data_IF_394360143770
#
_entry.id   IF_394360143770
#
_cell.length_a   1.000
_cell.length_b   1.000
_cell.length_c   1.000
_cell.angle_alpha   90.00
_cell.angle_beta   90.00
_cell.angle_gamma   90.00
#
_symmetry.space_group_name_H-M   'P 1'
#
loop_
_entity.id
_entity.type
_entity.pdbx_description
1 polymer ?
#
# COMPACT_ATOMS: atom_id res chain seq x y z
N UNK A 1 22.72 6.75 -28.69
CA UNK A 1 21.44 5.60 -28.53
C UNK A 1 21.58 5.14 -27.40
N UNK A 2 22.66 5.21 -26.94
CA UNK A 2 23.22 4.56 -25.06
C UNK A 2 22.62 5.65 -24.19
N UNK A 3 21.96 6.94 -24.69
CA UNK A 3 21.45 7.74 -23.88
C UNK A 3 19.79 8.01 -23.68
N UNK A 4 19.22 6.72 -24.56
CA UNK A 4 17.72 6.69 -24.92
C UNK A 4 17.54 5.16 -23.91
N UNK A 5 18.80 4.64 -23.80
CA UNK A 5 18.36 2.93 -23.82
C UNK A 5 18.47 3.22 -21.74
N UNK A 6 19.47 4.12 -21.54
CA UNK A 6 19.68 4.74 -19.96
C UNK A 6 18.52 5.33 -19.71
N UNK A 7 17.87 6.08 -20.27
CA UNK A 7 17.07 6.99 -19.99
C UNK A 7 15.72 5.75 -19.74
N UNK A 8 15.24 4.94 -20.75
CA UNK A 8 14.27 3.78 -20.89
C UNK A 8 14.58 3.29 -19.35
N UNK A 9 15.56 2.54 -19.11
CA UNK A 9 15.70 1.78 -18.06
C UNK A 9 15.68 2.48 -17.09
N UNK A 10 15.86 3.77 -16.86
CA UNK A 10 16.22 4.53 -15.01
C UNK A 10 14.10 4.42 -15.15
N UNK A 11 13.03 4.67 -16.34
CA UNK A 11 12.11 5.46 -16.28
C UNK A 11 11.60 3.86 -16.05
N UNK A 12 11.85 2.86 -16.53
CA UNK A 12 11.12 1.35 -16.27
C UNK A 12 11.52 1.15 -14.67
N UNK A 13 12.79 0.93 -14.31
CA UNK A 13 12.87 1.06 -12.38
C UNK A 13 11.77 2.19 -11.93
N UNK A 14 11.73 3.32 -11.83
CA UNK A 14 10.82 4.10 -11.72
C UNK A 14 9.30 3.74 -11.22
N UNK A 15 9.03 3.12 -12.62
CA UNK A 15 7.26 2.69 -12.70
C UNK A 15 7.18 1.11 -11.70
N UNK A 16 8.40 0.11 -12.39
CA UNK A 16 8.16 -1.03 -10.94
C UNK A 16 8.61 -1.09 -9.38
N UNK A 17 9.23 0.02 -9.25
CA UNK A 17 9.31 0.17 -8.10
C UNK A 17 8.49 0.42 -6.69
N UNK A 18 7.11 1.15 -7.29
CA UNK A 18 5.95 0.70 -6.08
C UNK A 18 5.72 -1.26 -6.06
N UNK A 19 6.16 -1.67 -7.05
CA UNK A 19 5.75 -3.35 -6.72
C UNK A 19 6.41 -3.94 -6.48
N UNK A 20 7.94 -3.86 -6.60
CA UNK A 20 9.31 -4.21 -5.98
C UNK A 20 9.17 -4.24 -4.22
N UNK A 21 8.98 -2.38 -4.18
CA UNK A 21 8.98 -2.16 -3.02
C UNK A 21 7.58 -1.65 -2.59
N UNK A 22 6.52 -2.79 -2.18
CA UNK A 22 4.71 -1.38 -2.05
C UNK A 22 5.24 -1.37 -0.56
N UNK A 23 4.11 0.16 0.11
CA UNK A 23 3.72 0.87 1.07
C UNK A 23 2.89 -0.14 1.56
N UNK A 24 2.68 -0.08 2.78
CA UNK A 24 1.56 -0.64 3.90
C UNK A 24 0.95 0.45 4.11
N UNK A 25 -0.31 0.21 3.75
CA UNK A 25 -1.47 1.37 3.89
C UNK A 25 -2.07 1.60 5.47
N UNK A 26 -1.25 0.41 6.33
CA UNK A 26 -1.69 0.68 7.48
C UNK A 26 -0.39 1.18 8.60
N UNK A 27 0.82 0.59 8.11
CA UNK A 27 1.79 0.97 8.88
C UNK A 27 2.55 2.51 8.16
N UNK A 28 2.42 2.53 6.84
CA UNK A 28 3.04 3.53 6.17
C UNK A 28 4.29 3.48 5.43
N UNK A 29 4.82 2.04 6.00
CA UNK A 29 6.63 2.14 5.38
C UNK A 29 6.55 1.15 4.16
N UNK A 30 7.49 0.94 3.37
CA UNK A 30 7.97 0.97 2.25
C UNK A 30 8.80 -0.36 2.85
N UNK A 31 8.35 -1.52 2.01
CA UNK A 31 9.55 -2.67 2.41
C UNK A 31 9.21 -3.52 1.12
N UNK A 32 10.16 -4.61 1.50
CA UNK A 32 10.31 -5.89 0.50
C UNK A 32 9.01 -5.94 0.29
N UNK A 33 8.53 -6.55 -1.20
CA UNK A 33 7.77 -7.15 -1.69
C UNK A 33 6.92 -8.55 -0.70
N UNK A 34 8.02 -9.34 -0.32
CA UNK A 34 8.07 -10.77 0.45
C UNK A 34 7.54 -10.69 2.25
N UNK A 35 8.08 -9.22 2.64
CA UNK A 35 7.35 -8.99 3.79
C UNK A 35 5.96 -8.40 3.80
N UNK A 36 5.12 -8.81 2.78
CA UNK A 36 3.58 -8.55 2.63
C UNK A 36 2.86 -10.00 2.62
N UNK A 37 1.67 -9.63 2.76
CA UNK A 37 1.68 -10.78 3.08
C UNK A 37 -0.25 -10.40 2.21
N UNK A 38 -0.72 -9.33 1.92
CA UNK A 38 -1.38 -9.22 0.82
C UNK A 38 -0.67 -8.10 -0.13
N UNK A 39 -0.81 -8.19 -1.05
CA UNK A 39 -0.80 -6.75 -2.54
C UNK A 39 -1.83 -7.10 -3.46
N UNK A 40 -2.46 -5.80 -3.72
CA UNK A 40 -3.78 -5.91 -4.83
C UNK A 40 -3.96 -4.64 -5.11
N UNK A 41 -3.84 -4.53 -6.68
CA UNK A 41 -3.91 -3.45 -7.52
C UNK A 41 -5.42 -2.62 -6.93
N UNK A 42 -6.38 -2.25 -6.80
CA UNK A 42 -7.06 -1.38 -6.28
C UNK A 42 -7.60 -0.04 -7.36
N UNK A 43 -6.68 0.00 -7.88
CA UNK A 43 -6.78 1.19 -9.05
C UNK A 43 -5.66 1.20 -10.17
N UNK A 44 -6.31 2.08 -10.95
CA UNK A 44 -5.01 2.29 -12.37
C UNK A 44 -3.89 2.91 -12.14
N UNK A 45 -4.15 3.53 -10.89
CA UNK A 45 -2.87 4.47 -10.58
C UNK A 45 -1.58 3.95 -10.76
N UNK A 46 -0.59 4.24 -11.33
CA UNK A 46 0.63 3.29 -11.32
C UNK A 46 1.87 4.08 -10.01
N UNK A 47 1.10 4.48 -8.86
CA UNK A 47 1.37 4.76 -8.03
C UNK A 47 1.28 3.91 -6.35
N UNK A 48 1.93 4.40 -5.29
CA UNK A 48 1.73 3.73 -4.32
C UNK A 48 0.08 3.50 -3.79
N UNK A 49 -0.53 4.93 -4.30
CA UNK A 49 -2.11 4.98 -4.19
C UNK A 49 -2.62 3.84 -4.87
N UNK A 50 -2.51 3.44 -5.54
CA UNK A 50 -3.29 2.35 -6.72
C UNK A 50 -3.28 0.73 -6.18
N UNK A 51 -2.07 0.41 -5.14
CA UNK A 51 -2.06 -0.62 -4.73
C UNK A 51 -2.45 -1.14 -3.27
N UNK A 52 -3.33 -1.65 -2.91
CA UNK A 52 -3.71 -1.63 -1.02
C UNK A 52 -3.10 -2.84 -0.94
N UNK A 53 -1.72 -2.61 0.13
CA UNK A 53 -0.93 -3.47 0.34
C UNK A 53 -0.44 -3.92 2.08
N UNK A 54 -0.66 -4.94 2.47
CA UNK A 54 -0.46 -5.10 4.47
C UNK A 54 0.45 -6.16 4.52
N UNK A 55 1.51 -5.40 5.27
CA UNK A 55 2.82 -6.29 5.56
C UNK A 55 2.47 -7.19 6.89
N UNK A 56 2.97 -8.62 6.64
CA UNK A 56 3.00 -9.44 7.55
C UNK A 56 2.94 -8.83 8.98
N UNK A 57 4.02 -8.53 9.13
CA UNK A 57 3.73 -8.14 10.80
C UNK A 57 2.35 -7.26 11.16
N UNK A 58 2.28 -6.41 10.10
CA UNK A 58 0.57 -5.46 10.32
C UNK A 58 -0.22 -6.69 10.62
N UNK A 59 -0.77 -7.36 9.64
CA UNK A 59 -1.70 -8.26 9.12
C UNK A 59 -1.99 -9.57 10.76
N UNK A 60 -0.49 -9.88 11.30
CA UNK A 60 -0.74 -10.43 12.73
C UNK A 60 -0.56 -9.53 13.83
N UNK A 61 -0.20 -8.27 14.15
CA UNK A 61 -0.92 -7.74 14.98
C UNK A 61 -1.95 -7.37 15.23
N UNK A 62 -2.87 -7.09 14.05
CA UNK A 62 -4.43 -7.00 13.63
C UNK A 62 -5.11 -7.51 13.60
N UNK A 63 -4.94 -9.03 13.28
CA UNK A 63 -5.76 -10.22 13.14
C UNK A 63 -6.34 -9.90 11.49
N UNK A 64 -5.61 -9.04 10.94
CA UNK A 64 -5.91 -9.08 9.15
C UNK A 64 -5.82 -10.38 8.50
N UNK A 65 -6.78 -11.27 8.43
CA UNK A 65 -6.81 -12.40 7.61
C UNK A 65 -7.65 -12.37 6.15
N UNK A 66 -8.17 -11.02 5.80
CA UNK A 66 -8.27 -10.82 4.48
C UNK A 66 -8.13 -9.04 4.41
N UNK A 67 -8.12 -9.07 3.26
CA UNK A 67 -8.53 -7.47 2.55
C UNK A 67 -9.37 -6.24 3.16
N UNK A 68 -10.72 -7.67 2.99
CA UNK A 68 -12.55 -6.70 3.34
C UNK A 68 -12.17 -6.83 5.05
N UNK A 69 -11.48 -7.64 5.69
CA UNK A 69 -11.63 -7.31 7.51
C UNK A 69 -10.73 -6.30 7.63
N UNK A 70 -9.48 -5.93 6.77
CA UNK A 70 -8.87 -4.26 7.10
C UNK A 70 -10.12 -3.75 6.62
N UNK A 71 -10.58 -3.58 5.46
CA UNK A 71 -11.34 -2.24 5.02
C UNK A 71 -12.45 -1.97 6.19
N UNK A 72 -13.10 -2.82 6.36
CA UNK A 72 -14.28 -2.88 7.40
C UNK A 72 -13.29 -2.24 8.64
N UNK A 73 -12.29 -2.46 9.27
CA UNK A 73 -11.56 -1.60 10.44
C UNK A 73 -11.13 -0.12 10.11
N UNK A 74 -10.57 -0.42 8.91
CA UNK A 74 -10.42 1.31 8.18
C UNK A 74 -11.48 2.17 8.57
N UNK A 75 -12.99 1.60 7.94
CA UNK A 75 -14.10 2.45 7.81
C UNK A 75 -14.60 2.66 9.98
N UNK A 76 -14.44 2.06 10.41
CA UNK A 76 -14.72 2.05 11.97
C UNK A 76 -13.72 2.88 12.26
N UNK A 77 -12.49 3.33 12.32
CA UNK A 77 -11.63 4.04 12.62
C UNK A 77 -11.67 5.07 11.97
N UNK A 78 -12.03 5.48 10.73
CA UNK A 78 -12.58 6.63 10.16
C UNK A 78 -13.74 7.42 10.59
N UNK A 79 -14.66 6.69 10.99
CA UNK A 79 -15.99 6.93 11.44
C UNK A 79 -16.12 7.48 13.03
N UNK A 80 -15.40 6.53 13.97
CA UNK A 80 -14.70 7.18 15.19
C UNK A 80 -13.80 8.53 15.08
N UNK A 81 -12.65 8.63 14.12
CA UNK A 81 -11.85 9.88 13.92
C UNK A 81 -13.02 10.92 13.98
N UNK A 82 -13.82 11.03 12.72
CA UNK A 82 -15.15 11.65 12.18
C UNK A 82 -15.63 12.20 13.83
N UNK A 83 -16.99 11.35 14.32
CA UNK A 83 -17.22 11.45 15.74
C UNK A 83 -16.34 12.62 16.99
N UNK A 84 -15.20 11.75 16.83
CA UNK A 84 -14.43 12.36 17.69
C UNK A 84 -14.13 14.14 17.53
N UNK A 85 -13.98 14.28 15.82
CA UNK A 85 -13.60 15.78 15.64
C UNK A 85 -14.60 16.56 15.86
N UNK A 86 -16.27 16.14 15.56
CA UNK A 86 -17.14 17.14 15.27
C UNK A 86 -18.16 16.72 16.86
N UNK A 87 -17.72 15.92 17.31
CA UNK A 87 -18.41 15.76 18.28
C UNK A 87 -18.24 17.00 19.71
N UNK A 88 -17.12 17.37 19.55
CA UNK A 88 -16.12 18.22 20.55
C UNK A 88 -16.39 19.44 19.94
#
# INVERSE_FOLDING_TARGET
MIRIIVVFAVTTLFVFFPEIFPRCEYCRKIKLRKCFQFHKSVSLKLTYKGNLSLCKKCCKKYNFTSLDKFRKHMRVEKRIEYTVRYNL
#
